data_IF_702320599274
#
_entry.id   IF_702320599274
#
_cell.length_a   1.000
_cell.length_b   1.000
_cell.length_c   1.000
_cell.angle_alpha   90.00
_cell.angle_beta   90.00
_cell.angle_gamma   90.00
#
_symmetry.space_group_name_H-M   'P 1'
#
loop_
_entity.id
_entity.type
_entity.pdbx_description
1 polymer ?
#
# COMPACT_ATOMS: atom_id res chain seq x y z
N UNK A 1 -23.04 4.09 -19.56
CA UNK A 1 -21.76 3.16 -18.82
C UNK A 1 -22.08 2.89 -17.50
N UNK A 2 -22.49 1.91 -17.57
CA UNK A 2 -22.97 1.66 -15.67
C UNK A 2 -21.88 1.88 -14.81
N UNK A 3 -22.03 2.63 -13.87
CA UNK A 3 -20.74 2.95 -12.87
C UNK A 3 -20.63 1.69 -12.19
N UNK A 4 -19.21 1.20 -12.43
CA UNK A 4 -18.62 -0.36 -12.12
C UNK A 4 -19.20 -0.29 -10.08
N UNK A 5 -19.27 -1.29 -10.14
CA UNK A 5 -20.23 -1.41 -8.74
C UNK A 5 -18.96 -1.42 -7.74
N UNK A 6 -18.34 -0.87 -7.00
CA UNK A 6 -17.21 -0.96 -5.91
C UNK A 6 -17.96 -1.35 -4.86
N UNK A 7 -17.23 -2.59 -4.60
CA UNK A 7 -17.64 -3.07 -2.93
C UNK A 7 -17.25 -2.46 -1.64
N UNK A 8 -18.15 -2.41 -1.26
CA UNK A 8 -18.01 -1.56 0.36
C UNK A 8 -16.85 -2.50 1.59
N UNK A 9 -16.16 -2.19 2.29
CA UNK A 9 -15.48 -2.90 3.42
C UNK A 9 -16.33 -3.42 3.90
N UNK A 10 -17.18 -3.09 4.92
CA UNK A 10 -18.79 -3.93 5.57
C UNK A 10 -19.10 -5.12 4.57
N UNK A 11 -19.09 -4.83 3.03
CA UNK A 11 -20.00 -5.73 2.51
C UNK A 11 -18.87 -6.98 2.45
N UNK A 12 -17.62 -6.74 1.94
CA UNK A 12 -16.55 -7.69 1.88
C UNK A 12 -16.46 -8.64 3.09
N UNK A 13 -16.35 -7.56 4.46
CA UNK A 13 -16.39 -8.54 5.62
C UNK A 13 -17.08 -9.04 5.88
N UNK A 14 -18.75 -8.58 5.28
CA UNK A 14 -19.71 -9.66 5.90
C UNK A 14 -19.63 -10.79 4.76
N UNK A 15 -19.43 -10.88 3.60
CA UNK A 15 -18.86 -11.92 2.55
C UNK A 15 -18.24 -13.10 3.08
N UNK A 16 -17.23 -12.68 3.49
CA UNK A 16 -16.03 -13.42 4.41
C UNK A 16 -16.34 -14.06 5.70
N UNK A 17 -17.11 -13.30 6.44
CA UNK A 17 -18.14 -14.34 7.29
C UNK A 17 -19.18 -15.01 7.15
N UNK A 18 -19.39 -14.96 5.90
CA UNK A 18 -20.40 -15.79 6.07
C UNK A 18 -20.25 -17.17 5.44
N UNK A 19 -18.90 -17.05 5.21
CA UNK A 19 -18.60 -18.11 3.76
C UNK A 19 -19.13 -19.58 4.58
N UNK A 20 -18.92 -20.68 4.35
CA UNK A 20 -19.02 -21.72 5.20
C UNK A 20 -18.43 -22.56 5.92
N UNK A 21 -18.67 -22.71 7.22
CA UNK A 21 -17.95 -22.95 8.26
C UNK A 21 -16.43 -23.65 7.69
N UNK A 22 -17.08 -24.81 7.16
CA UNK A 22 -15.76 -25.74 7.02
C UNK A 22 -14.54 -25.23 6.25
N UNK A 23 -15.07 -23.71 5.11
CA UNK A 23 -14.09 -23.33 4.50
C UNK A 23 -13.34 -22.20 5.31
N UNK A 24 -13.78 -21.52 6.51
CA UNK A 24 -13.34 -20.93 7.11
C UNK A 24 -12.83 -21.23 8.53
N UNK A 25 -12.96 -22.73 8.57
CA UNK A 25 -12.02 -23.46 9.54
C UNK A 25 -10.91 -24.02 9.18
N UNK A 26 -10.75 -24.05 7.70
CA UNK A 26 -9.49 -24.39 6.81
C UNK A 26 -8.69 -23.23 6.54
N UNK A 27 -9.13 -22.09 6.08
CA UNK A 27 -8.34 -21.00 6.40
C UNK A 27 -8.09 -20.67 7.75
N UNK A 28 -8.57 -20.40 8.86
CA UNK A 28 -8.53 -20.19 10.31
C UNK A 28 -7.48 -21.05 10.04
N UNK A 29 -7.54 -22.15 10.14
CA UNK A 29 -6.20 -23.09 10.52
C UNK A 29 -4.80 -22.79 9.47
N UNK A 30 -5.02 -22.62 8.66
CA UNK A 30 -3.67 -22.10 7.53
C UNK A 30 -3.06 -21.03 7.99
N UNK A 31 -3.74 -20.02 8.86
CA UNK A 31 -3.59 -19.00 9.36
C UNK A 31 -3.86 -17.58 9.09
N UNK A 32 -4.91 -17.57 7.41
CA UNK A 32 -4.98 -16.81 6.58
C UNK A 32 -5.77 -16.16 7.45
N UNK A 33 -5.78 -14.38 7.18
CA UNK A 33 -6.42 -13.81 7.33
C UNK A 33 -6.61 -12.06 6.36
N UNK A 34 -7.28 -11.22 6.61
CA UNK A 34 -7.65 -10.15 5.06
C UNK A 34 -7.71 -8.89 6.18
N UNK A 35 -7.24 -7.94 5.71
CA UNK A 35 -7.86 -6.32 5.97
C UNK A 35 -8.31 -5.87 4.58
N UNK A 36 -9.45 -4.86 4.84
CA UNK A 36 -9.51 -4.35 3.77
C UNK A 36 -8.84 -2.67 4.38
N UNK A 37 -8.25 -2.04 2.83
CA UNK A 37 -8.00 -0.61 3.68
C UNK A 37 -8.57 -0.07 1.81
N UNK A 38 -8.56 1.16 2.21
CA UNK A 38 -9.18 2.22 0.93
C UNK A 38 -7.90 3.97 0.70
N UNK A 39 -7.28 4.36 -0.30
CA UNK A 39 -7.38 5.72 -0.34
C UNK A 39 -8.16 6.47 0.30
N UNK A 40 -8.04 7.48 1.01
CA UNK A 40 -8.75 8.54 2.02
C UNK A 40 -9.47 9.32 0.69
N UNK A 41 -9.00 9.56 -0.34
CA UNK A 41 -9.26 10.57 -1.63
C UNK A 41 -10.36 9.94 -2.58
N UNK A 42 -10.63 8.82 -2.52
CA UNK A 42 -11.23 8.19 -3.65
C UNK A 42 -12.39 6.89 -3.26
N UNK A 43 -13.17 6.66 -3.70
CA UNK A 43 -14.31 5.53 -3.71
C UNK A 43 -13.34 4.11 -3.96
N UNK A 44 -12.45 4.01 -5.37
CA UNK A 44 -12.12 2.86 -5.64
C UNK A 44 -10.60 3.16 -6.42
N UNK A 45 -9.73 2.00 -5.99
CA UNK A 45 -9.70 0.75 -5.65
C UNK A 45 -10.28 0.58 -4.32
N UNK A 46 -11.07 -0.27 -3.90
CA UNK A 46 -11.02 -1.21 -2.72
C UNK A 46 -10.00 -2.20 -2.42
N UNK A 47 -9.05 -2.19 -1.75
CA UNK A 47 -7.66 -3.17 -1.58
C UNK A 47 -8.34 -4.24 -0.46
N UNK A 48 -7.93 -5.14 -0.79
CA UNK A 48 -8.03 -6.52 0.21
C UNK A 48 -6.32 -6.92 0.18
N UNK A 49 -5.91 -7.33 1.70
CA UNK A 49 -4.62 -7.34 1.93
C UNK A 49 -4.94 -8.65 2.77
N UNK A 50 -4.32 -9.59 1.89
CA UNK A 50 -4.58 -11.03 2.27
C UNK A 50 -3.19 -11.37 2.86
N UNK A 51 -2.94 -11.94 4.07
CA UNK A 51 -2.05 -11.83 4.81
C UNK A 51 -2.19 -13.65 5.89
N UNK A 52 -0.57 -13.42 5.71
CA UNK A 52 -0.55 -14.43 7.74
C UNK A 52 -0.61 -13.99 9.42
N UNK A 53 -1.89 -14.42 9.90
CA UNK A 53 -1.79 -13.72 11.64
C UNK A 53 -0.70 -13.36 11.84
N UNK A 54 0.75 -14.13 11.68
CA UNK A 54 1.87 -14.20 12.02
C UNK A 54 2.42 -12.72 11.55
N UNK A 55 2.22 -11.96 10.69
CA UNK A 55 2.41 -10.83 9.48
C UNK A 55 1.30 -9.62 10.29
N UNK A 56 0.71 -10.14 10.81
CA UNK A 56 -0.58 -9.19 11.12
C UNK A 56 0.25 -7.56 11.35
N UNK A 57 0.91 -7.37 12.02
CA UNK A 57 1.70 -6.34 12.19
C UNK A 57 2.19 -5.50 11.06
N UNK A 58 2.57 -5.77 10.30
CA UNK A 58 3.52 -5.50 8.72
C UNK A 58 2.10 -5.17 7.72
N UNK A 59 1.14 -6.46 8.05
CA UNK A 59 0.29 -6.40 7.15
C UNK A 59 -0.86 -4.73 7.70
N UNK A 60 -0.89 -4.15 8.94
CA UNK A 60 -1.84 -3.25 9.40
C UNK A 60 -0.53 -1.83 8.85
N UNK A 61 0.66 -1.98 9.05
CA UNK A 61 1.60 -0.83 8.65
C UNK A 61 1.06 -0.91 7.51
N UNK A 62 0.92 -1.60 6.35
CA UNK A 62 0.29 -1.64 4.83
C UNK A 62 -0.89 -0.91 4.61
N UNK A 63 -1.82 -1.39 5.45
CA UNK A 63 -3.02 -0.70 5.41
C UNK A 63 -2.84 0.86 5.87
N UNK A 64 -2.12 1.25 6.89
CA UNK A 64 -1.85 1.96 7.71
C UNK A 64 -1.77 3.40 6.32
N UNK A 65 -0.83 2.57 5.40
CA UNK A 65 0.04 3.44 4.45
C UNK A 65 -0.84 4.31 3.23
N UNK A 66 -1.78 2.62 2.97
CA UNK A 66 -3.13 2.77 2.10
C UNK A 66 -3.89 3.90 2.48
N UNK A 67 -4.30 3.91 3.58
CA UNK A 67 -5.39 5.17 4.67
C UNK A 67 -4.90 6.47 4.90
N UNK A 68 -3.60 6.10 5.20
CA UNK A 68 -3.16 7.40 6.00
C UNK A 68 -1.84 8.28 5.02
N UNK A 69 -1.12 7.36 4.82
CA UNK A 69 0.48 8.13 4.71
C UNK A 69 0.16 8.75 3.03
N UNK A 70 -0.84 7.55 2.09
CA UNK A 70 -1.61 8.37 0.80
C UNK A 70 -2.21 10.09 0.68
N UNK A 71 -2.58 10.15 1.73
CA UNK A 71 -3.63 11.44 2.12
C UNK A 71 -2.05 12.81 2.30
N UNK A 72 -1.12 11.95 2.74
CA UNK A 72 0.10 12.44 3.20
C UNK A 72 0.79 12.94 2.00
N UNK A 73 0.84 12.55 1.16
CA UNK A 73 1.78 12.60 -0.30
C UNK A 73 1.45 13.89 -1.15
N UNK A 74 2.70 14.20 -1.54
CA UNK A 74 2.08 15.19 -2.49
C UNK A 74 0.95 15.54 -3.25
N UNK A 75 -0.25 16.30 -3.68
CA UNK A 75 -0.84 15.99 -4.94
C UNK A 75 -0.48 15.74 -5.91
N UNK A 76 0.45 16.62 -6.25
CA UNK A 76 0.85 16.21 -7.69
C UNK A 76 1.62 14.73 -8.06
N UNK A 77 1.91 14.06 -6.74
CA UNK A 77 2.17 12.72 -6.75
C UNK A 77 0.69 11.87 -6.93
N UNK A 78 0.19 12.23 -6.02
CA UNK A 78 -1.54 11.02 -6.40
C UNK A 78 -1.92 11.65 -7.60
N UNK A 79 -1.80 13.10 -7.97
CA UNK A 79 -2.44 12.88 -9.59
C UNK A 79 -1.88 12.25 -11.30
N UNK A 80 -0.96 11.95 -10.67
CA UNK A 80 0.12 11.03 -11.30
C UNK A 80 -0.74 9.36 -11.67
N UNK A 81 -0.82 9.21 -10.58
CA UNK A 81 -1.90 7.90 -10.68
C UNK A 81 -3.45 7.72 -10.97
N UNK A 82 -3.78 8.74 -11.51
CA UNK A 82 -5.59 9.13 -11.21
C UNK A 82 -5.75 8.92 -12.30
N UNK A 83 -5.50 8.46 -13.45
CA UNK A 83 -6.35 7.42 -14.67
C UNK A 83 -5.87 6.04 -14.62
N UNK A 84 -4.71 5.74 -13.46
CA UNK A 84 -4.39 4.02 -13.45
C UNK A 84 -5.13 3.50 -12.52
N UNK A 85 -5.29 4.54 -11.19
CA UNK A 85 -6.48 4.42 -10.49
C UNK A 85 -7.97 4.10 -10.50
N UNK A 86 -8.52 5.04 -11.65
CA UNK A 86 -9.49 5.13 -12.12
C UNK A 86 -9.57 4.13 -13.08
N UNK A 87 -8.69 3.56 -13.68
CA UNK A 87 -9.10 2.35 -14.72
C UNK A 87 -8.89 1.53 -14.23
N UNK A 88 -8.29 1.15 -12.63
CA UNK A 88 -8.51 -0.01 -12.20
C UNK A 88 -9.31 -1.00 -11.90
N UNK A 89 -9.06 -2.11 -11.77
CA UNK A 89 -10.47 -3.03 -11.14
C UNK A 89 -10.60 -2.47 -9.51
N UNK A 90 -12.37 -2.30 -9.30
CA UNK A 90 -12.75 -1.54 -8.52
C UNK A 90 -12.62 -2.33 -7.41
N UNK A 91 -12.05 -3.64 -7.19
CA UNK A 91 -11.23 -4.12 -6.12
C UNK A 91 -10.26 -5.15 -6.49
N UNK A 92 -9.10 -4.80 -5.76
CA UNK A 92 -7.65 -5.29 -5.85
C UNK A 92 -7.62 -6.45 -4.85
N UNK A 93 -7.02 -7.81 -4.86
CA UNK A 93 -6.48 -8.56 -3.65
C UNK A 93 -4.94 -8.18 -4.18
N UNK A 94 -4.60 -8.68 -2.30
CA UNK A 94 -3.04 -8.16 -2.80
C UNK A 94 -2.72 -9.28 -1.20
N UNK A 95 -1.57 -10.09 -2.18
CA UNK A 95 -1.63 -11.29 -1.98
C UNK A 95 -0.01 -10.56 -0.90
N UNK A 96 -0.73 -10.58 0.51
CA UNK A 96 1.11 -9.70 1.64
C UNK A 96 1.67 -10.64 2.13
N UNK A 97 3.21 -11.49 1.50
CA UNK A 97 3.92 -12.16 1.99
C UNK A 97 5.34 -11.68 2.30
N UNK A 98 5.38 -12.82 3.21
CA UNK A 98 7.26 -12.79 3.54
C UNK A 98 8.06 -12.55 1.88
N UNK A 99 7.77 -13.67 1.03
CA UNK A 99 8.35 -13.73 -0.04
C UNK A 99 7.24 -14.28 -0.87
N UNK A 100 7.20 -13.87 -2.14
CA UNK A 100 6.82 -15.12 -3.50
C UNK A 100 7.68 -15.37 -4.57
N UNK A 101 7.01 -16.39 -5.24
CA UNK A 101 7.68 -17.25 -6.08
C UNK A 101 9.23 -16.72 -7.11
N UNK A 102 8.33 -15.27 -7.70
CA UNK A 102 9.36 -14.91 -8.53
C UNK A 102 10.50 -14.48 -8.21
N UNK A 103 10.69 -14.30 -6.85
CA UNK A 103 12.16 -13.52 -5.95
C UNK A 103 11.78 -12.15 -6.25
N UNK A 104 10.65 -11.23 -6.73
CA UNK A 104 10.61 -10.29 -7.74
C UNK A 104 10.08 -8.97 -6.01
N UNK A 105 10.40 -8.13 -6.06
CA UNK A 105 8.80 -6.79 -4.82
C UNK A 105 7.82 -7.00 -4.67
N UNK A 106 7.05 -7.36 -5.90
CA UNK A 106 5.41 -8.05 -5.77
C UNK A 106 5.67 -8.21 -7.55
N UNK A 107 4.02 -8.33 -7.70
CA UNK A 107 4.05 -8.50 -9.17
C UNK A 107 2.19 -8.83 -8.89
N UNK A 108 1.99 -8.56 -9.91
CA UNK A 108 0.37 -8.39 -10.88
C UNK A 108 0.27 -10.16 -10.92
N UNK A 109 -0.81 -10.34 -10.90
CA UNK A 109 -1.53 -12.09 -11.14
C UNK A 109 -2.45 -11.59 -12.24
N UNK A 110 -2.47 -12.29 -13.20
CA UNK A 110 -2.85 -12.67 -14.98
C UNK A 110 -4.53 -13.23 -14.12
N UNK A 111 -4.85 -13.94 -13.43
CA UNK A 111 -5.95 -14.66 -13.01
C UNK A 111 -5.93 -14.41 -11.40
N UNK A 112 -7.04 -13.74 -10.75
CA UNK A 112 -7.36 -14.15 -9.53
C UNK A 112 -7.41 -15.44 -8.73
N UNK A 113 -6.40 -15.87 -8.08
CA UNK A 113 -6.01 -17.32 -7.62
C UNK A 113 -6.40 -17.35 -5.59
N UNK A 114 -6.88 -15.68 -5.30
CA UNK A 114 -7.41 -15.96 -3.71
C UNK A 114 -8.60 -16.52 -3.35
N UNK A 115 -8.69 -17.89 -2.53
CA UNK A 115 -10.23 -18.50 -2.89
C UNK A 115 -11.22 -17.72 -2.46
N UNK A 116 -11.56 -16.71 -1.65
CA UNK A 116 -12.59 -15.90 -1.78
C UNK A 116 -13.08 -15.16 -2.95
N UNK A 117 -12.23 -14.74 -4.03
CA UNK A 117 -12.30 -13.68 -5.04
C UNK A 117 -11.72 -14.48 -6.07
N UNK A 118 -11.80 -15.72 -6.10
CA UNK A 118 -11.43 -16.22 -7.50
C UNK A 118 -12.54 -16.94 -8.43
N UNK A 119 -13.86 -16.87 -7.47
CA UNK A 119 -15.15 -17.07 -8.39
C UNK A 119 -15.89 -15.76 -8.30
N UNK A 120 -16.80 -15.23 -9.08
CA UNK A 120 -17.76 -14.17 -9.14
C UNK A 120 -18.75 -14.72 -7.46
N UNK A 121 -19.14 -13.88 -7.38
CA UNK A 121 -20.15 -13.75 -5.59
C UNK A 121 -21.14 -12.32 -5.80
N UNK A 122 -22.22 -12.53 -5.31
CA UNK A 122 -22.75 -11.46 -5.33
C UNK A 122 -22.82 -10.43 -4.57
N UNK A 123 -22.12 -10.34 -3.22
CA UNK A 123 -21.61 -9.51 -2.17
C UNK A 123 -20.46 -8.06 -3.04
N UNK A 124 -19.49 -9.29 -4.30
CA UNK A 124 -18.77 -8.58 -4.94
C UNK A 124 -19.33 -7.41 -6.31
N UNK A 125 -21.04 -7.74 -6.59
CA UNK A 125 -21.51 -6.73 -7.08
C UNK A 125 -20.95 -6.76 -8.41
N UNK A 126 -20.88 -7.71 -9.46
CA UNK A 126 -20.09 -7.85 -10.85
C UNK A 126 -18.77 -6.99 -10.74
N UNK A 127 -18.17 -6.67 -9.59
CA UNK A 127 -17.13 -5.79 -9.40
C UNK A 127 -15.46 -6.63 -10.37
N UNK A 128 -14.65 -6.10 -11.67
CA UNK A 128 -14.03 -6.37 -11.96
C UNK A 128 -13.18 -6.89 -11.00
N UNK A 129 -12.21 -8.31 -10.46
CA UNK A 129 -11.39 -8.45 -9.45
C UNK A 129 -9.95 -8.37 -10.11
N UNK A 130 -9.13 -7.15 -9.23
CA UNK A 130 -7.44 -7.32 -9.75
C UNK A 130 -6.86 -8.26 -8.69
N UNK A 131 -6.04 -8.92 -9.07
CA UNK A 131 -4.77 -9.29 -8.09
C UNK A 131 -3.18 -9.39 -7.95
N UNK A 132 -3.07 -9.08 -7.23
CA UNK A 132 -1.27 -8.96 -7.03
C UNK A 132 -0.84 -9.66 -5.82
N UNK A 133 1.08 -9.28 -5.92
CA UNK A 133 1.17 -10.03 -4.48
C UNK A 133 2.32 -8.92 -3.79
N UNK A 134 2.75 -8.73 -2.85
CA UNK A 134 4.10 -7.87 -2.12
C UNK A 134 4.70 -8.96 -0.97
N UNK A 135 6.01 -9.08 -1.95
CA UNK A 135 7.22 -9.65 -0.76
C UNK A 135 7.52 -9.03 0.40
N UNK A 136 6.99 -8.51 1.39
CA UNK A 136 7.65 -7.65 2.42
C UNK A 136 8.39 -7.46 2.84
N UNK A 137 9.42 -8.65 3.03
CA UNK A 137 10.73 -9.04 3.47
C UNK A 137 11.89 -8.40 2.23
N UNK A 138 11.70 -8.57 1.38
CA UNK A 138 12.34 -8.44 -0.12
C UNK A 138 12.55 -6.38 0.20
N UNK A 139 10.86 -6.05 0.51
CA UNK A 139 10.65 -4.24 0.26
C UNK A 139 11.39 -3.66 1.32
N UNK A 140 11.74 -4.38 2.75
CA UNK A 140 12.71 -4.01 3.47
C UNK A 140 13.75 -4.21 3.81
N UNK A 141 14.12 -4.51 2.57
CA UNK A 141 16.06 -4.55 1.94
C UNK A 141 15.88 -4.21 0.96
N UNK A 142 15.17 -3.79 0.43
CA UNK A 142 15.25 -2.84 -1.10
C UNK A 142 15.51 -1.45 -0.51
N UNK A 143 16.76 -1.25 -1.46
CA UNK A 143 17.45 0.10 -1.24
C UNK A 143 16.69 0.70 -2.33
N UNK A 144 15.69 1.14 -2.50
CA UNK A 144 15.33 2.49 -3.25
C UNK A 144 16.17 3.53 -3.25
N UNK A 145 17.03 4.08 -4.50
CA UNK A 145 17.91 4.92 -4.37
C UNK A 145 17.85 5.57 -3.12
N UNK A 146 18.65 6.14 -2.54
CA UNK A 146 18.72 6.94 -1.50
C UNK A 146 18.82 8.05 -1.63
N UNK A 147 17.93 9.29 -1.49
CA UNK A 147 17.70 11.06 -1.59
C UNK A 147 19.09 10.89 -0.59
N UNK A 148 19.87 11.42 -0.95
CA UNK A 148 21.87 11.69 -0.77
C UNK A 148 21.52 11.50 0.80
N UNK A 149 22.48 10.59 1.20
CA UNK A 149 22.81 10.57 2.48
C UNK A 149 22.82 12.03 3.89
N UNK A 150 22.57 12.93 2.70
CA UNK A 150 23.04 14.11 2.84
C UNK A 150 22.11 14.99 3.57
N UNK A 151 21.02 14.84 3.30
CA UNK A 151 19.45 15.50 3.70
C UNK A 151 18.91 15.55 5.35
N UNK A 152 19.41 14.12 5.86
CA UNK A 152 19.18 13.61 7.91
C UNK A 152 20.41 13.90 8.53
N UNK A 153 20.31 15.51 8.67
CA UNK A 153 21.26 15.85 10.08
C UNK A 153 21.29 14.66 11.08
N UNK A 154 22.51 14.31 11.79
CA UNK A 154 22.58 13.53 12.48
C UNK A 154 21.72 13.15 13.87
N UNK A 155 21.49 14.93 14.05
CA UNK A 155 20.23 14.98 15.13
C UNK A 155 18.76 14.43 15.04
N UNK A 156 18.42 14.26 13.55
CA UNK A 156 17.32 14.28 13.14
C UNK A 156 16.89 12.84 13.47
N UNK A 157 17.55 11.96 13.28
CA UNK A 157 18.07 10.60 13.66
C UNK A 157 17.84 9.81 14.60
N UNK A 158 17.95 11.03 16.06
CA UNK A 158 18.74 10.25 17.04
C UNK A 158 17.28 9.34 17.64
N UNK A 159 17.25 8.15 18.23
CA UNK A 159 16.57 7.78 18.95
C UNK A 159 14.78 7.27 18.63
N UNK A 160 13.68 7.45 18.61
CA UNK A 160 12.46 6.72 18.09
C UNK A 160 11.97 7.21 16.70
N UNK A 161 12.94 8.58 16.15
CA UNK A 161 12.75 9.25 15.56
C UNK A 161 13.42 8.36 14.18
N UNK A 162 14.44 7.66 14.61
CA UNK A 162 14.91 6.69 13.27
C UNK A 162 14.03 5.40 13.24
N UNK A 163 13.34 5.18 14.01
CA UNK A 163 12.13 4.28 14.04
C UNK A 163 11.08 4.74 12.98
N UNK A 164 10.61 5.79 13.60
CA UNK A 164 9.04 6.61 13.11
C UNK A 164 9.88 6.73 11.37
N UNK A 165 10.72 7.31 11.26
CA UNK A 165 11.21 7.51 9.68
C UNK A 165 11.52 6.00 8.73
N UNK A 166 12.03 5.10 9.50
CA UNK A 166 12.27 3.45 8.67
C UNK A 166 10.43 3.17 8.76
N UNK A 167 9.90 3.29 9.72
CA UNK A 167 8.61 2.96 9.57
C UNK A 167 7.99 3.40 7.95
N UNK A 168 7.72 4.88 8.13
CA UNK A 168 7.13 5.46 7.06
C UNK A 168 7.98 5.59 5.90
N UNK A 169 9.14 5.12 5.80
CA UNK A 169 10.22 4.89 4.30
C UNK A 169 9.55 3.18 4.07
N UNK A 170 9.58 2.70 4.90
CA UNK A 170 9.10 1.22 4.59
C UNK A 170 7.29 1.63 3.82
N UNK A 171 6.82 1.81 4.47
CA UNK A 171 4.96 2.41 4.15
C UNK A 171 5.32 2.79 2.79
N UNK A 172 5.90 3.72 2.36
CA UNK A 172 6.21 4.27 0.85
C UNK A 172 6.73 3.52 0.25
N UNK A 173 7.59 2.71 0.69
CA UNK A 173 8.20 1.51 -0.41
C UNK A 173 6.65 0.37 -0.52
N UNK A 174 5.92 0.45 0.28
CA UNK A 174 5.01 -0.50 -0.12
C UNK A 174 4.14 0.08 -1.05
N UNK A 175 3.37 1.10 -0.69
CA UNK A 175 2.91 1.95 -1.47
C UNK A 175 3.08 2.40 -3.15
N UNK A 176 4.57 2.58 -3.09
CA UNK A 176 5.33 2.61 -4.32
C UNK A 176 4.99 1.25 -5.52
N UNK A 177 5.58 0.02 -4.31
CA UNK A 177 5.24 -1.27 -5.44
C UNK A 177 3.85 -1.32 -5.64
N UNK A 178 2.72 -0.99 -4.54
CA UNK A 178 1.40 -0.90 -4.61
C UNK A 178 0.49 -0.63 -6.53
N UNK A 179 1.31 0.93 -6.33
CA UNK A 179 1.15 1.35 -7.36
C UNK A 179 1.43 1.02 -8.74
N UNK A 180 2.56 0.62 -8.89
CA UNK A 180 3.42 -0.10 -9.67
C UNK A 180 3.15 -1.50 -10.07
N UNK A 181 2.35 -2.24 -8.99
CA UNK A 181 1.59 -3.37 -10.04
C UNK A 181 0.13 -3.16 -10.14
N UNK A 182 -0.25 -2.55 -9.80
CA UNK A 182 -1.75 -1.27 -10.41
C UNK A 182 -1.70 -0.77 -11.28
N UNK A 183 -0.33 -0.13 -11.42
CA UNK A 183 -0.01 -0.06 -13.14
C UNK A 183 -0.41 -1.08 -14.15
N UNK A 184 0.63 -1.83 -13.83
CA UNK A 184 0.19 -3.66 -14.39
C UNK A 184 -1.09 -4.01 -14.42
N UNK A 185 -2.08 -3.57 -13.56
CA UNK A 185 -3.00 -4.63 -14.01
C UNK A 185 -4.05 -3.55 -14.85
N UNK A 186 -3.68 -2.56 -15.13
CA UNK A 186 -4.33 -1.67 -15.95
C UNK A 186 -3.91 -1.53 -17.67
N UNK A 187 -2.38 -1.50 -17.40
CA UNK A 187 -1.67 -1.34 -18.50
C UNK A 187 -0.81 -2.24 -18.81
N UNK A 188 -0.99 -4.32 -18.97
CA UNK A 188 -0.27 -5.36 -18.76
C UNK A 188 1.11 -5.31 -19.78
N UNK A 189 1.05 -4.17 -20.35
CA UNK A 189 1.93 -4.67 -22.25
C UNK A 189 3.25 -2.77 -21.59
N UNK A 190 2.83 -1.99 -21.03
CA UNK A 190 3.81 -1.02 -20.58
C UNK A 190 5.19 -1.36 -20.44
N UNK A 191 6.14 -0.77 -20.59
CA UNK A 191 7.64 -1.05 -20.71
C UNK A 191 7.79 -1.07 -19.09
N UNK A 192 8.25 -2.07 -18.47
CA UNK A 192 9.07 -2.31 -17.22
C UNK A 192 9.97 -1.44 -16.81
N UNK A 193 10.47 -0.33 -17.07
CA UNK A 193 11.18 0.73 -17.36
C UNK A 193 10.54 2.09 -16.93
N UNK A 194 9.51 2.14 -18.09
CA UNK A 194 8.81 3.57 -17.80
C UNK A 194 7.74 2.97 -16.21
N UNK A 195 7.00 2.14 -15.99
CA UNK A 195 6.33 1.74 -14.78
C UNK A 195 7.17 2.06 -13.56
N UNK A 196 8.57 1.60 -13.73
CA UNK A 196 9.46 1.61 -12.43
C UNK A 196 9.90 3.03 -12.19
N UNK A 197 10.19 3.69 -13.30
CA UNK A 197 10.71 5.04 -13.37
C UNK A 197 9.77 6.03 -12.65
N UNK A 198 7.95 6.17 -12.84
CA UNK A 198 7.16 6.89 -12.33
C UNK A 198 7.26 6.31 -10.97
N UNK A 199 6.92 4.87 -10.58
CA UNK A 199 7.07 4.31 -9.46
C UNK A 199 8.09 4.84 -7.86
N UNK A 200 9.16 5.10 -8.64
CA UNK A 200 10.40 5.65 -7.93
C UNK A 200 10.51 6.78 -8.03
N UNK A 201 10.03 7.66 -9.09
CA UNK A 201 9.66 9.35 -8.40
C UNK A 201 8.32 9.41 -7.62
N UNK A 202 7.55 8.86 -7.62
CA UNK A 202 6.43 8.79 -6.33
C UNK A 202 7.23 9.04 -5.19
N UNK A 203 7.86 7.32 -4.88
CA UNK A 203 8.38 7.40 -3.85
C UNK A 203 9.66 8.61 -3.29
N UNK A 204 10.35 8.81 -4.38
CA UNK A 204 11.41 9.77 -3.90
C UNK A 204 10.81 11.03 -3.54
N UNK A 205 9.36 11.37 -4.02
CA UNK A 205 9.17 13.15 -3.83
C UNK A 205 8.25 12.96 -2.90
N UNK A 206 7.80 11.64 -2.13
CA UNK A 206 6.97 11.57 -1.27
C UNK A 206 8.12 11.25 -0.34
N UNK A 207 8.71 10.72 -0.39
CA UNK A 207 9.65 10.79 0.85
C UNK A 207 10.61 11.98 1.12
N UNK A 208 10.80 12.51 0.20
CA UNK A 208 11.52 14.35 0.53
C UNK A 208 10.47 14.84 1.08
N UNK A 209 9.25 15.41 0.75
CA UNK A 209 8.39 15.92 1.25
C UNK A 209 7.65 15.69 2.77
N UNK A 210 7.94 14.04 2.99
CA UNK A 210 7.82 14.34 4.46
C UNK A 210 9.16 14.41 5.43
N UNK A 211 10.40 14.01 4.38
CA UNK A 211 11.33 14.65 4.91
C UNK A 211 11.35 16.09 5.47
N UNK A 212 11.13 16.78 4.53
CA UNK A 212 11.05 18.66 4.91
C UNK A 212 9.64 18.73 5.71
N UNK A 213 8.59 18.35 5.65
CA UNK A 213 7.47 18.32 6.87
C UNK A 213 8.34 17.83 8.46
N UNK A 214 9.70 17.33 7.81
CA UNK A 214 9.76 16.42 9.61
C UNK A 214 10.39 17.64 9.82
N UNK A 215 11.43 18.05 9.40
CA UNK A 215 12.79 18.81 9.25
C UNK A 215 11.91 20.62 9.75
N UNK A 216 10.54 20.60 9.44
CA UNK A 216 10.20 22.10 9.45
C UNK A 216 9.40 21.92 10.75
N UNK A 217 9.37 21.03 10.81
CA UNK A 217 8.22 20.39 12.33
C UNK A 217 9.01 21.08 13.51
N UNK A 218 10.41 20.47 13.40
CA UNK A 218 11.62 20.68 14.20
C UNK A 218 12.15 21.69 14.55
N UNK A 219 12.26 22.37 13.43
CA UNK A 219 12.38 24.23 13.52
C UNK A 219 11.49 25.03 14.49
N UNK A 220 10.00 24.35 13.87
CA UNK A 220 9.11 25.56 14.84
C UNK A 220 9.14 25.16 16.56
N UNK A 221 9.35 23.46 16.53
CA UNK A 221 9.24 23.73 17.90
C UNK A 221 10.69 23.97 18.85
N UNK A 222 11.79 24.08 18.26
CA UNK A 222 12.75 24.60 18.79
C UNK A 222 12.49 26.40 18.77
N UNK A 223 12.42 26.61 18.09
CA UNK A 223 12.03 28.35 18.31
C UNK A 223 11.16 28.32 19.11
N UNK A 224 9.79 27.79 19.82
CA UNK A 224 8.78 28.03 20.48
C UNK A 224 9.37 28.02 22.23
N UNK A 225 10.17 26.97 21.80
CA UNK A 225 10.75 26.57 23.44
C UNK A 225 11.96 27.95 23.72
N UNK A 226 12.75 28.11 22.83
CA UNK A 226 13.63 29.70 23.05
C UNK A 226 12.51 30.60 23.54
N UNK A 227 11.60 30.93 22.87
CA UNK A 227 10.53 31.85 23.33
C UNK A 227 9.95 31.97 24.64
N UNK A 228 9.97 30.79 25.29
CA UNK A 228 9.18 30.66 26.84
C UNK A 228 10.45 30.82 27.58
N UNK A 229 11.45 31.64 27.13
CA UNK A 229 12.34 32.09 28.41
C UNK A 229 13.54 33.57 28.20
N UNK A 230 12.66 33.90 27.26
CA UNK A 230 12.54 35.68 27.18
C UNK A 230 11.41 36.33 28.18
#
# INVERSE_FOLDING_TARGET
MDEPHIPSPAAIDRYLSLRPRRVRWSEWLSGKRYLTARFADRPSPLFVVAHSFRDAAKARDFTLGIEQDWDAVPERCREAYDEILFRSPPLIVVQFRRRNLCGCLGHRHVVVKEKPFAEPHEALGGASVGELDIAFERVESWQALPLSETALDAKFLEGSRLEEFRQQQFRLRLLSILLHETHHLVWPREAESAVREKSLAFYRESLASYVEKAVGTLSLTIDRSFSRFG
#
